data_IF_186621477365
#
_entry.id   IF_186621477365
#
_cell.length_a   1.000
_cell.length_b   1.000
_cell.length_c   1.000
_cell.angle_alpha   90.00
_cell.angle_beta   90.00
_cell.angle_gamma   90.00
#
_symmetry.space_group_name_H-M   'P 1'
#
loop_
_entity.id
_entity.type
_entity.pdbx_description
1 polymer ?
#
# COMPACT_ATOMS: atom_id res chain seq x y z
N UNK A 1 -27.10 -27.01 6.88
CA UNK A 1 -26.34 -26.41 7.93
C UNK A 1 -25.37 -25.82 8.01
N UNK A 2 -25.06 -24.51 7.77
CA UNK A 2 -23.95 -24.12 8.09
C UNK A 2 -23.28 -24.08 9.36
N UNK A 3 -22.18 -25.01 9.70
CA UNK A 3 -21.17 -24.95 10.90
C UNK A 3 -21.30 -23.66 11.28
N UNK A 4 -20.63 -23.12 12.60
CA UNK A 4 -20.18 -21.74 12.82
C UNK A 4 -18.76 -20.96 12.71
N UNK A 5 -18.02 -22.35 12.46
CA UNK A 5 -17.04 -22.44 11.34
C UNK A 5 -16.89 -21.96 10.07
N UNK A 6 -17.67 -21.91 9.36
CA UNK A 6 -17.58 -21.64 7.79
C UNK A 6 -18.47 -20.02 7.81
N UNK A 7 -18.83 -19.52 8.87
CA UNK A 7 -19.02 -18.07 9.39
C UNK A 7 -18.32 -17.54 9.37
N UNK A 8 -17.33 -18.11 10.78
CA UNK A 8 -16.55 -17.28 11.12
C UNK A 8 -15.28 -17.10 10.10
N UNK A 9 -15.14 -17.82 9.21
CA UNK A 9 -14.06 -17.82 8.00
C UNK A 9 -14.32 -17.00 7.13
N UNK A 10 -15.71 -16.59 7.02
CA UNK A 10 -16.65 -15.63 5.53
C UNK A 10 -16.12 -14.58 6.50
N UNK A 11 -15.71 -14.09 7.36
CA UNK A 11 -15.63 -12.52 7.49
C UNK A 11 -14.00 -11.97 7.24
N UNK A 12 -14.27 -11.13 6.16
CA UNK A 12 -12.98 -10.45 6.05
C UNK A 12 -11.94 -10.22 7.09
N UNK A 13 -12.36 -9.31 7.82
CA UNK A 13 -11.70 -8.92 8.97
C UNK A 13 -10.46 -10.30 9.37
N UNK A 14 -11.66 -11.66 9.72
CA UNK A 14 -10.67 -13.01 10.18
C UNK A 14 -9.63 -13.20 9.02
N UNK A 15 -10.44 -13.53 7.74
CA UNK A 15 -9.12 -13.76 6.64
C UNK A 15 -7.90 -13.11 6.73
N UNK A 16 -7.87 -11.40 7.00
CA UNK A 16 -6.84 -11.08 7.37
C UNK A 16 -5.92 -11.37 8.32
N UNK A 17 -6.86 -11.37 9.31
CA UNK A 17 -6.07 -12.15 10.37
C UNK A 17 -5.31 -12.70 10.42
N UNK A 18 -6.03 -14.07 9.50
CA UNK A 18 -5.38 -14.94 9.28
C UNK A 18 -4.15 -15.21 8.68
N UNK A 19 -4.23 -14.46 7.36
CA UNK A 19 -3.15 -14.01 6.13
C UNK A 19 -1.47 -13.53 7.21
N UNK A 20 -2.39 -12.52 8.08
CA UNK A 20 -1.45 -11.92 8.86
C UNK A 20 -0.48 -13.01 9.96
N UNK A 21 -1.26 -13.53 10.79
CA UNK A 21 -0.66 -14.73 11.80
C UNK A 21 -0.09 -15.93 10.91
N UNK A 22 -0.05 -16.52 9.45
CA UNK A 22 0.51 -16.74 8.46
C UNK A 22 1.97 -16.32 8.06
N UNK A 23 1.77 -15.50 7.95
CA UNK A 23 2.99 -14.69 6.73
C UNK A 23 4.10 -14.29 8.65
N UNK A 24 3.26 -13.95 9.56
CA UNK A 24 4.01 -13.95 10.85
C UNK A 24 4.91 -15.39 10.92
N UNK A 25 4.08 -16.42 11.15
CA UNK A 25 5.01 -17.83 11.32
C UNK A 25 6.13 -18.00 9.81
N UNK A 26 5.65 -17.65 8.79
CA UNK A 26 6.44 -17.94 7.16
C UNK A 26 7.70 -16.99 8.02
N UNK A 27 7.64 -15.68 7.94
CA UNK A 27 9.07 -14.36 8.28
C UNK A 27 9.93 -15.39 9.44
N UNK A 28 9.43 -15.89 10.35
CA UNK A 28 9.89 -15.76 11.84
C UNK A 28 10.42 -17.78 11.43
N UNK A 29 10.05 -18.45 10.77
CA UNK A 29 10.62 -19.44 10.31
C UNK A 29 12.18 -19.20 9.36
N UNK A 30 11.66 -18.12 8.24
CA UNK A 30 12.19 -18.49 7.72
C UNK A 30 13.76 -17.21 8.56
N UNK A 31 13.66 -16.35 9.58
CA UNK A 31 14.30 -15.47 10.13
C UNK A 31 15.47 -17.01 11.17
N UNK A 32 14.70 -17.93 10.99
CA UNK A 32 15.33 -19.41 12.44
C UNK A 32 16.44 -19.67 11.31
N UNK A 33 15.85 -19.70 10.53
CA UNK A 33 17.17 -20.37 8.71
C UNK A 33 18.32 -19.76 8.92
N UNK A 34 19.69 -21.07 9.08
CA UNK A 34 20.85 -20.37 9.44
C UNK A 34 21.58 -19.96 8.21
N UNK A 35 20.44 -19.29 7.11
CA UNK A 35 20.92 -18.85 5.47
C UNK A 35 20.93 -17.11 5.39
N UNK A 36 22.21 -16.78 4.92
CA UNK A 36 22.12 -15.25 5.13
C UNK A 36 21.04 -14.73 3.94
N UNK A 37 21.12 -15.33 2.82
CA UNK A 37 19.98 -14.48 2.26
C UNK A 37 18.39 -15.01 2.62
N UNK A 38 17.93 -15.73 3.43
CA UNK A 38 16.77 -15.61 4.08
C UNK A 38 16.54 -14.32 5.30
N UNK A 39 17.72 -14.05 5.35
CA UNK A 39 17.84 -12.97 6.97
C UNK A 39 16.99 -11.84 5.90
N UNK A 40 17.57 -11.30 5.03
CA UNK A 40 17.04 -9.99 3.91
C UNK A 40 15.62 -10.58 3.76
N UNK A 41 15.15 -11.82 2.97
CA UNK A 41 13.74 -12.20 3.06
C UNK A 41 12.54 -12.00 4.18
N UNK A 42 13.40 -12.47 4.97
CA UNK A 42 12.57 -12.41 6.57
C UNK A 42 12.13 -11.45 7.18
N UNK A 43 13.13 -10.01 6.96
CA UNK A 43 13.03 -8.78 7.75
C UNK A 43 11.95 -7.97 6.57
N UNK A 44 11.83 -8.17 5.79
CA UNK A 44 10.64 -7.86 4.20
C UNK A 44 9.98 -8.21 4.57
N UNK A 45 10.15 -9.77 4.99
CA UNK A 45 8.04 -10.19 4.79
C UNK A 45 7.54 -9.48 6.44
N UNK A 46 8.30 -9.53 7.44
CA UNK A 46 7.83 -8.90 9.10
C UNK A 46 7.75 -7.66 8.77
N UNK A 47 8.56 -6.86 7.87
CA UNK A 47 8.02 -5.45 8.25
C UNK A 47 6.67 -5.15 7.32
N UNK A 48 6.58 -6.10 6.10
CA UNK A 48 4.92 -6.12 5.91
C UNK A 48 4.09 -6.74 6.85
N UNK A 49 4.71 -7.98 7.37
CA UNK A 49 3.63 -8.38 8.37
C UNK A 49 3.42 -7.56 9.29
N UNK A 50 3.86 -6.65 9.95
CA UNK A 50 3.89 -5.45 11.16
C UNK A 50 2.42 -4.13 10.30
N UNK A 51 2.42 -3.68 9.00
CA UNK A 51 1.54 -3.19 8.94
C UNK A 51 0.27 -3.89 8.54
N UNK A 52 0.01 -5.39 8.67
CA UNK A 52 -1.07 -5.38 8.86
C UNK A 52 -1.40 -5.36 10.07
N UNK A 53 -0.70 -6.30 11.42
CA UNK A 53 -0.72 -5.36 12.67
C UNK A 53 -1.55 -4.33 13.09
N UNK A 54 -0.51 -3.54 12.66
CA UNK A 54 -1.25 -1.69 12.36
C UNK A 54 -2.40 -1.73 12.00
N UNK A 55 -3.03 -2.54 11.42
CA UNK A 55 -4.50 -2.46 10.85
C UNK A 55 -5.45 -2.72 11.49
N UNK A 56 -4.54 -3.83 12.17
CA UNK A 56 -5.63 -4.51 13.14
C UNK A 56 -5.91 -3.67 14.47
N UNK A 57 -4.18 -2.83 14.56
CA UNK A 57 -4.31 -2.34 16.02
C UNK A 57 -5.27 -1.04 15.86
N UNK A 58 -5.69 -0.48 14.68
CA UNK A 58 -6.76 0.40 14.36
C UNK A 58 -8.43 -0.22 14.90
N UNK A 59 -8.17 -1.49 14.65
CA UNK A 59 -9.85 -2.22 15.37
C UNK A 59 -9.78 -2.08 16.77
N UNK A 60 -9.00 -2.06 17.42
CA UNK A 60 -8.58 -1.83 18.97
C UNK A 60 -8.77 -0.32 19.01
N UNK A 61 -8.48 0.46 18.24
CA UNK A 61 -9.10 2.20 18.38
C UNK A 61 -10.32 2.74 18.41
N UNK A 62 -10.72 1.70 17.34
CA UNK A 62 -12.23 2.17 17.27
C UNK A 62 -13.31 1.34 17.98
N UNK A 63 -12.97 0.39 18.72
CA UNK A 63 -13.76 0.22 19.98
C UNK A 63 -13.76 0.89 21.40
N UNK A 64 -12.38 1.92 21.27
CA UNK A 64 -12.43 3.23 22.45
C UNK A 64 -13.87 3.97 22.00
N UNK A 65 -14.38 4.77 22.62
CA UNK A 65 -15.38 5.95 22.55
C UNK A 65 -15.60 6.73 22.23
N UNK A 66 -14.20 7.73 22.38
CA UNK A 66 -14.13 8.99 21.53
C UNK A 66 -13.61 8.62 20.09
N UNK A 67 -12.47 7.94 19.95
CA UNK A 67 -11.95 7.28 18.71
C UNK A 67 -12.75 6.40 17.86
N UNK A 68 -13.63 5.36 18.20
CA UNK A 68 -14.21 5.21 16.99
C UNK A 68 -15.28 5.42 15.93
N UNK A 69 -16.20 6.82 16.48
CA UNK A 69 -17.01 7.16 15.37
C UNK A 69 -16.10 8.03 14.53
N UNK A 70 -14.92 8.52 15.06
CA UNK A 70 -14.06 9.43 14.29
C UNK A 70 -13.69 8.28 13.32
N UNK A 71 -13.33 7.17 13.20
CA UNK A 71 -12.25 6.20 12.73
C UNK A 71 -13.78 5.56 11.31
N UNK A 72 -14.61 5.48 11.96
CA UNK A 72 -15.87 5.18 11.33
C UNK A 72 -16.09 6.55 10.02
N UNK A 73 -16.32 7.19 10.71
CA UNK A 73 -16.71 8.79 9.75
C UNK A 73 -14.99 8.43 8.59
N UNK A 74 -13.88 8.15 9.11
CA UNK A 74 -12.92 8.78 8.04
C UNK A 74 -13.14 7.46 7.31
N UNK A 75 -13.47 6.17 7.97
CA UNK A 75 -13.79 5.06 6.72
C UNK A 75 -14.68 5.55 5.49
N UNK A 76 -16.06 6.11 6.15
CA UNK A 76 -16.80 6.23 5.04
C UNK A 76 -16.44 7.30 4.11
N UNK A 77 -16.08 8.74 4.70
CA UNK A 77 -15.07 9.47 3.72
C UNK A 77 -14.25 8.65 2.59
N UNK A 78 -13.33 7.68 2.67
CA UNK A 78 -12.11 6.73 1.90
C UNK A 78 -13.62 6.19 0.76
N UNK A 79 -14.81 5.80 1.63
CA UNK A 79 -16.10 5.20 0.21
C UNK A 79 -15.91 6.05 -0.72
N UNK A 80 -16.12 7.44 -0.14
CA UNK A 80 -16.48 8.52 -1.45
C UNK A 80 -15.58 9.04 -2.16
N UNK A 81 -14.10 9.60 -1.63
CA UNK A 81 -12.48 9.64 -2.23
C UNK A 81 -12.05 8.58 -3.28
N UNK A 82 -13.01 7.68 -3.02
CA UNK A 82 -12.36 6.57 -3.72
C UNK A 82 -12.86 6.60 -5.81
N UNK A 83 -13.85 6.95 -5.93
CA UNK A 83 -14.01 7.15 -7.36
C UNK A 83 -13.34 9.00 -7.72
N UNK A 84 -12.95 9.63 -6.87
CA UNK A 84 -11.69 11.05 -6.81
C UNK A 84 -10.40 10.45 -7.16
N UNK A 85 -9.78 9.45 -6.62
CA UNK A 85 -8.53 9.02 -7.01
C UNK A 85 -8.20 8.51 -8.14
N UNK A 86 -9.78 7.43 -8.71
CA UNK A 86 -9.53 6.77 -9.87
C UNK A 86 -9.31 8.22 -11.10
N UNK A 87 -10.07 9.13 -11.12
CA UNK A 87 -10.00 10.24 -12.23
C UNK A 87 -8.38 10.85 -11.61
N UNK A 88 -8.25 11.06 -10.33
CA UNK A 88 -6.57 11.63 -10.70
C UNK A 88 -5.60 10.85 -10.93
N UNK A 89 -5.46 9.73 -10.79
CA UNK A 89 -4.79 8.58 -11.26
C UNK A 89 -4.79 9.08 -13.39
N UNK A 90 -5.20 8.99 -13.61
CA UNK A 90 -6.20 9.06 -15.24
C UNK A 90 -4.91 10.63 -15.34
N UNK A 91 -5.25 11.50 -14.54
CA UNK A 91 -4.54 13.05 -15.05
C UNK A 91 -3.13 13.17 -14.49
N UNK A 92 -3.07 12.32 -13.81
CA UNK A 92 -1.37 12.39 -13.19
C UNK A 92 -0.54 11.28 -14.25
N UNK A 93 -1.44 10.57 -14.65
CA UNK A 93 0.17 9.39 -15.96
C UNK A 93 -0.94 10.25 -17.20
N UNK A 94 -2.10 10.66 -17.78
CA UNK A 94 -1.77 11.91 -19.01
C UNK A 94 -0.43 13.27 -18.63
N UNK A 95 -0.37 13.65 -17.64
CA UNK A 95 0.47 14.86 -17.03
C UNK A 95 1.61 13.80 -17.11
N UNK A 96 2.00 12.88 -16.54
CA UNK A 96 3.16 12.35 -16.21
C UNK A 96 3.96 12.30 -17.70
N UNK A 97 3.31 11.61 -18.57
CA UNK A 97 3.19 11.07 -20.17
C UNK A 97 3.83 12.20 -21.11
N UNK A 98 3.11 12.82 -21.17
CA UNK A 98 3.24 14.47 -21.43
C UNK A 98 4.27 15.09 -21.24
N UNK A 99 4.74 15.41 -20.28
CA UNK A 99 6.26 15.95 -19.60
C UNK A 99 6.98 15.16 -20.04
N UNK A 100 7.22 13.69 -18.99
CA UNK A 100 8.48 13.14 -19.82
C UNK A 100 8.64 13.17 -20.91
N UNK A 101 7.72 12.91 -22.46
CA UNK A 101 8.02 12.32 -23.35
C UNK A 101 8.53 14.06 -24.26
N UNK A 102 8.13 15.22 -23.39
CA UNK A 102 8.94 16.18 -23.92
C UNK A 102 10.23 16.67 -23.12
N UNK A 103 10.43 16.09 -21.88
CA UNK A 103 12.18 16.37 -21.68
C UNK A 103 13.37 15.44 -21.99
N UNK A 104 12.61 14.06 -22.43
CA UNK A 104 13.39 13.15 -22.13
C UNK A 104 13.15 12.62 -24.11
N UNK A 105 12.88 13.01 -24.71
CA UNK A 105 12.55 12.78 -26.71
C UNK A 105 12.33 11.33 -26.52
N UNK A 106 13.64 10.61 -27.67
CA UNK A 106 13.17 9.10 -27.94
C UNK A 106 14.01 8.76 -27.23
N UNK A 107 13.52 8.08 -26.39
CA UNK A 107 14.42 6.82 -25.27
C UNK A 107 13.90 5.42 -25.68
N UNK A 108 14.50 4.19 -25.58
CA UNK A 108 14.07 3.06 -25.34
C UNK A 108 13.27 2.55 -23.94
N UNK A 109 12.23 2.00 -24.39
CA UNK A 109 11.24 1.40 -23.55
C UNK A 109 12.10 0.34 -22.47
N UNK A 110 12.15 0.91 -21.26
CA UNK A 110 13.01 0.33 -20.32
C UNK A 110 11.65 -0.44 -18.96
N UNK A 111 11.98 -1.21 -18.24
CA UNK A 111 10.99 -1.88 -17.31
C UNK A 111 10.79 -0.63 -16.04
N UNK A 112 11.88 0.14 -15.78
CA UNK A 112 11.80 1.32 -15.15
C UNK A 112 10.79 2.77 -15.19
N UNK A 113 10.71 3.40 -16.83
CA UNK A 113 10.35 4.13 -17.23
C UNK A 113 9.30 4.35 -17.05
N UNK A 114 7.85 3.16 -16.45
CA UNK A 114 6.27 3.52 -16.19
C UNK A 114 6.65 4.46 -14.96
N UNK A 115 7.61 3.63 -13.93
CA UNK A 115 7.78 3.86 -12.57
C UNK A 115 8.18 5.35 -12.39
N UNK A 116 9.44 5.80 -13.32
CA UNK A 116 9.63 7.34 -13.53
C UNK A 116 8.88 8.24 -13.61
N UNK A 117 8.19 8.10 -14.58
CA UNK A 117 6.93 8.65 -14.89
C UNK A 117 5.97 9.03 -14.01
N UNK A 118 5.63 8.10 -13.18
CA UNK A 118 4.28 8.12 -11.81
C UNK A 118 5.41 9.05 -11.19
N UNK A 119 6.24 8.56 -10.26
CA UNK A 119 7.09 8.97 -9.25
C UNK A 119 6.82 10.58 -9.62
N UNK A 120 7.22 11.19 -10.88
CA UNK A 120 7.22 12.02 -11.15
C UNK A 120 6.65 12.97 -11.06
N UNK A 121 5.29 12.63 -11.71
CA UNK A 121 3.78 13.19 -11.84
C UNK A 121 3.64 13.37 -10.28
N UNK A 122 3.36 12.24 -9.61
CA UNK A 122 2.87 12.07 -8.27
C UNK A 122 3.59 13.00 -7.31
N UNK A 123 4.97 13.14 -6.83
CA UNK A 123 5.37 13.78 -6.08
C UNK A 123 5.30 15.32 -5.98
N UNK A 124 5.11 15.77 -7.30
CA UNK A 124 4.50 17.61 -7.60
C UNK A 124 2.98 17.92 -6.84
N UNK A 125 2.68 16.97 -6.73
CA UNK A 125 0.85 16.99 -6.47
C UNK A 125 0.97 17.15 -5.12
N UNK A 126 2.34 16.73 -4.10
CA UNK A 126 2.34 17.03 -2.63
C UNK A 126 3.65 18.04 -2.61
N UNK A 127 3.75 19.39 -3.71
CA UNK A 127 4.56 20.08 -3.56
C UNK A 127 6.23 19.85 -4.00
N UNK A 128 6.54 18.55 -4.00
CA UNK A 128 8.37 18.39 -4.20
C UNK A 128 8.51 18.86 -5.64
N UNK A 129 8.53 19.82 -5.80
CA UNK A 129 8.79 20.44 -7.23
C UNK A 129 10.23 20.23 -7.43
N UNK A 130 11.56 20.26 -6.70
CA UNK A 130 13.00 19.55 -6.77
C UNK A 130 12.81 18.64 -8.43
N UNK A 131 12.10 17.90 -8.50
CA UNK A 131 12.09 16.77 -9.43
C UNK A 131 12.25 17.62 -11.06
N UNK A 132 11.65 18.93 -10.71
CA UNK A 132 11.73 19.85 -12.06
C UNK A 132 12.84 20.55 -12.19
N UNK A 133 13.91 20.84 -11.13
CA UNK A 133 14.75 21.64 -11.06
C UNK A 133 16.24 20.77 -11.76
N UNK A 134 16.01 19.55 -11.81
CA UNK A 134 16.57 18.03 -11.62
C UNK A 134 17.04 18.33 -13.57
N UNK A 135 16.13 18.97 -14.18
CA UNK A 135 16.40 18.72 -15.33
C UNK A 135 16.57 20.09 -16.02
N UNK A 136 16.64 21.02 -15.93
CA UNK A 136 17.58 22.57 -16.17
C UNK A 136 18.65 22.60 -16.08
#
# INVERSE_FOLDING_TARGET
MQTRLTIHVRDFWNQIDALAIILFFIGFILRCLPIAECFCMARIILSFDLIFWFGRSLSFFAALKQLGPKLVMIGEMINDLKFFMLMLIVFILAFGISSYSLIHGLQKLTWHLPRDILNHAYWQIFGELSTLAAFT
#
